data_IF_936169462726
#
_entry.id   IF_936169462726
#
_cell.length_a   1.000
_cell.length_b   1.000
_cell.length_c   1.000
_cell.angle_alpha   90.00
_cell.angle_beta   90.00
_cell.angle_gamma   90.00
#
_symmetry.space_group_name_H-M   'P 1'
#
loop_
_entity.id
_entity.type
_entity.pdbx_description
1 polymer ?
#
# COMPACT_ATOMS: atom_id res chain seq x y z
N UNK A 1 -28.86 3.21 25.07
CA UNK A 1 -28.19 3.44 24.43
C UNK A 1 -28.50 4.00 22.66
N UNK A 2 -29.09 4.65 22.18
CA UNK A 2 -29.81 4.83 20.95
C UNK A 2 -29.93 4.28 20.04
N UNK A 3 -30.20 3.06 19.59
CA UNK A 3 -30.04 2.45 18.11
C UNK A 3 -29.55 3.40 16.75
N UNK A 4 -30.92 3.71 16.51
CA UNK A 4 -30.79 4.76 15.64
C UNK A 4 -30.04 5.90 15.04
N UNK A 5 -29.27 6.45 16.55
CA UNK A 5 -27.96 7.35 16.53
C UNK A 5 -26.75 6.58 15.80
N UNK A 6 -26.54 5.48 16.28
CA UNK A 6 -25.39 4.79 15.84
C UNK A 6 -26.05 4.25 14.28
N UNK A 7 -27.14 4.27 13.68
CA UNK A 7 -27.29 4.11 12.47
C UNK A 7 -26.54 4.84 12.06
N UNK A 8 -27.48 5.92 11.71
CA UNK A 8 -27.24 6.97 10.96
C UNK A 8 -25.37 7.36 11.48
N UNK A 9 -25.00 7.31 12.03
CA UNK A 9 -23.12 7.46 12.21
C UNK A 9 -22.62 6.70 11.79
N UNK A 10 -22.83 5.37 11.49
CA UNK A 10 -22.33 4.47 10.80
C UNK A 10 -22.63 4.40 8.82
N UNK A 11 -24.03 5.37 8.76
CA UNK A 11 -24.34 5.38 7.31
C UNK A 11 -23.46 6.61 7.32
N UNK A 12 -23.41 7.68 7.97
CA UNK A 12 -22.33 9.02 7.38
C UNK A 12 -20.72 8.14 7.08
N UNK A 13 -20.69 7.53 8.04
CA UNK A 13 -19.20 7.23 8.30
C UNK A 13 -19.22 6.03 6.44
N UNK A 14 -19.58 5.06 6.27
CA UNK A 14 -19.51 4.65 5.26
C UNK A 14 -19.46 5.61 3.75
N UNK A 15 -20.89 6.63 3.47
CA UNK A 15 -21.20 7.34 2.74
C UNK A 15 -19.47 7.93 2.76
N UNK A 16 -18.95 8.76 4.02
CA UNK A 16 -17.63 9.24 3.67
C UNK A 16 -16.48 8.26 3.22
N UNK A 17 -16.45 6.94 3.51
CA UNK A 17 -15.34 6.29 3.55
C UNK A 17 -15.31 5.81 1.92
N UNK A 18 -16.77 5.31 1.14
CA UNK A 18 -17.14 5.42 -0.17
C UNK A 18 -16.44 6.25 -1.16
N UNK A 19 -16.75 7.46 -0.51
CA UNK A 19 -16.29 8.41 -1.53
C UNK A 19 -14.28 8.86 -1.39
N UNK A 20 -13.98 8.67 -0.45
CA UNK A 20 -12.74 9.12 0.33
C UNK A 20 -11.70 7.61 -0.83
N UNK A 21 -12.51 6.26 -0.99
CA UNK A 21 -12.05 5.06 -1.55
C UNK A 21 -12.01 5.44 -3.22
N UNK A 22 -13.15 6.12 -3.71
CA UNK A 22 -13.35 6.38 -5.23
C UNK A 22 -12.32 7.73 -5.28
N UNK A 23 -12.19 8.84 -4.70
CA UNK A 23 -11.26 9.82 -4.63
C UNK A 23 -9.82 9.23 -4.65
N UNK A 24 -9.36 8.46 -3.99
CA UNK A 24 -7.89 7.39 -3.76
C UNK A 24 -7.80 6.82 -5.01
N UNK A 25 -8.67 6.28 -5.70
CA UNK A 25 -8.53 4.96 -6.79
C UNK A 25 -8.22 6.13 -8.02
N UNK A 26 -8.92 7.17 -8.41
CA UNK A 26 -8.40 8.63 -9.14
C UNK A 26 -6.91 8.40 -8.98
N UNK A 27 -6.66 9.11 -7.99
CA UNK A 27 -5.65 9.98 -7.84
C UNK A 27 -4.21 8.98 -8.08
N UNK A 28 -4.76 7.54 -7.39
CA UNK A 28 -3.46 6.44 -7.52
C UNK A 28 -3.59 5.91 -8.81
N UNK A 29 -4.67 5.77 -10.15
CA UNK A 29 -4.77 5.61 -11.46
C UNK A 29 -3.45 7.27 -12.09
N UNK A 30 -4.44 8.28 -11.61
CA UNK A 30 -3.79 9.42 -12.76
C UNK A 30 -1.80 9.20 -12.04
N UNK A 31 -1.53 9.05 -11.08
CA UNK A 31 -0.29 8.90 -10.57
C UNK A 31 0.31 7.70 -11.30
N UNK A 32 -0.18 6.49 -11.36
CA UNK A 32 0.33 5.44 -11.65
C UNK A 32 0.75 6.43 -13.93
N UNK A 33 -0.04 6.73 -13.96
CA UNK A 33 -0.35 7.13 -15.91
C UNK A 33 1.10 8.13 -16.06
N UNK A 34 1.12 8.98 -14.84
CA UNK A 34 2.34 9.71 -14.34
C UNK A 34 3.25 9.28 -14.28
N UNK A 35 3.81 8.58 -13.17
CA UNK A 35 5.07 8.26 -12.70
C UNK A 35 5.77 7.07 -13.74
N UNK A 36 4.72 6.06 -14.64
CA UNK A 36 5.61 5.30 -16.10
C UNK A 36 6.40 5.99 -16.92
N UNK A 37 5.98 7.11 -17.40
CA UNK A 37 6.94 8.34 -18.77
C UNK A 37 7.68 8.79 -18.04
N UNK A 38 7.54 9.26 -16.51
CA UNK A 38 8.38 9.56 -15.72
C UNK A 38 9.57 8.79 -15.62
N UNK A 39 9.24 7.72 -14.95
CA UNK A 39 10.46 6.45 -14.84
C UNK A 39 11.25 6.17 -16.13
N UNK A 40 10.70 5.95 -17.33
CA UNK A 40 10.96 5.56 -18.81
C UNK A 40 12.19 6.78 -19.14
N UNK A 41 11.91 7.93 -18.92
CA UNK A 41 12.60 9.14 -18.94
C UNK A 41 13.89 9.10 -18.00
N UNK A 42 13.69 8.87 -17.00
CA UNK A 42 14.99 8.82 -15.98
C UNK A 42 16.22 7.55 -16.49
N UNK A 43 15.18 6.37 -17.43
CA UNK A 43 16.04 5.85 -17.08
C UNK A 43 16.60 5.90 -18.43
N UNK A 44 16.50 6.77 -19.18
CA UNK A 44 17.54 6.69 -20.38
C UNK A 44 18.93 7.08 -20.20
N UNK A 45 19.94 6.43 -20.63
CA UNK A 45 21.58 6.42 -20.57
C UNK A 45 21.99 7.89 -20.41
N UNK A 46 21.51 8.62 -21.21
CA UNK A 46 21.73 10.30 -20.93
C UNK A 46 21.71 10.78 -19.50
N UNK A 47 20.38 10.43 -18.60
CA UNK A 47 19.88 10.36 -17.54
C UNK A 47 20.15 10.52 -16.12
N UNK A 48 20.92 9.22 -16.47
CA UNK A 48 21.67 8.45 -15.30
C UNK A 48 22.88 8.81 -14.69
N UNK A 49 23.59 9.80 -15.09
CA UNK A 49 25.02 10.22 -15.12
C UNK A 49 25.29 10.71 -13.01
N UNK A 50 24.20 11.09 -12.43
CA UNK A 50 24.01 11.75 -10.91
C UNK A 50 23.51 11.07 -10.19
N UNK A 51 23.92 10.92 -8.97
CA UNK A 51 23.14 10.65 -7.83
C UNK A 51 22.04 10.92 -7.83
N UNK A 52 21.12 12.15 -8.03
CA UNK A 52 20.04 13.01 -7.90
C UNK A 52 19.25 12.28 -8.98
N UNK A 53 19.54 12.07 -10.02
CA UNK A 53 18.79 10.93 -10.95
C UNK A 53 18.69 9.64 -10.94
N UNK A 54 19.43 9.23 -9.68
CA UNK A 54 19.62 7.27 -9.08
C UNK A 54 18.44 7.78 -8.42
N UNK A 55 18.57 8.62 -7.31
CA UNK A 55 17.97 8.52 -6.37
C UNK A 55 15.99 9.14 -6.62
N UNK A 56 16.24 10.00 -7.61
CA UNK A 56 14.36 10.17 -8.34
C UNK A 56 14.20 8.76 -8.95
N UNK A 57 14.88 7.42 -9.37
CA UNK A 57 14.44 6.59 -10.68
C UNK A 57 14.16 5.62 -8.90
N UNK A 58 14.65 5.92 -7.72
CA UNK A 58 14.35 5.14 -6.59
C UNK A 58 13.08 6.02 -6.44
N UNK A 59 12.57 7.05 -6.00
CA UNK A 59 11.92 7.16 -5.69
C UNK A 59 10.48 7.18 -7.01
N UNK A 60 10.25 7.32 -8.05
CA UNK A 60 9.40 6.64 -8.94
C UNK A 60 9.25 5.44 -8.93
N UNK A 61 10.50 3.93 -8.59
CA UNK A 61 9.68 3.22 -8.46
C UNK A 61 8.80 3.13 -6.90
N UNK A 62 9.17 3.46 -6.04
CA UNK A 62 8.39 3.47 -4.74
C UNK A 62 7.10 3.76 -5.44
N UNK A 63 6.69 5.05 -5.92
CA UNK A 63 5.61 5.64 -5.81
C UNK A 63 4.77 4.56 -6.71
N UNK A 64 5.80 3.95 -7.88
CA UNK A 64 4.61 2.88 -8.65
C UNK A 64 4.15 2.11 -7.94
N UNK A 65 5.19 1.49 -6.95
CA UNK A 65 4.99 -0.06 -6.09
C UNK A 65 3.52 0.41 -5.52
N UNK A 66 3.50 1.62 -4.68
CA UNK A 66 2.48 1.93 -3.87
C UNK A 66 1.46 2.57 -4.28
N UNK A 67 1.46 3.16 -5.51
CA UNK A 67 0.49 3.74 -6.45
C UNK A 67 -0.29 2.19 -6.95
N UNK A 68 -0.05 0.92 -7.60
CA UNK A 68 -0.04 0.15 -7.59
C UNK A 68 -0.67 -1.11 -6.92
N UNK A 69 -0.21 -1.05 -5.84
CA UNK A 69 -0.72 -1.63 -4.43
C UNK A 69 -2.45 -0.96 -4.18
N UNK A 70 -2.55 -0.08 -4.30
CA UNK A 70 -3.55 0.92 -4.04
C UNK A 70 -4.78 0.66 -5.07
N UNK A 71 -4.40 0.71 -6.47
CA UNK A 71 -5.20 0.18 -7.55
C UNK A 71 -5.23 -1.39 -7.59
N UNK A 72 -4.61 -1.92 -6.96
CA UNK A 72 -4.79 -3.84 -6.94
C UNK A 72 -5.83 -3.81 -6.17
N UNK A 73 -5.61 -3.57 -4.88
CA UNK A 73 -6.62 -3.40 -3.59
C UNK A 73 -8.01 -2.93 -4.29
N UNK A 74 -8.48 -2.24 -4.69
CA UNK A 74 -9.44 -1.30 -5.03
C UNK A 74 -10.06 -2.32 -6.75
N UNK A 75 -9.21 -2.58 -7.34
CA UNK A 75 -9.94 -3.01 -8.57
C UNK A 75 -10.33 -4.72 -7.90
N UNK A 76 -9.46 -5.30 -6.72
CA UNK A 76 -10.05 -6.52 -6.00
C UNK A 76 -11.57 -6.27 -5.58
N UNK A 77 -11.52 -5.04 -4.76
CA UNK A 77 -12.80 -4.89 -4.08
C UNK A 77 -14.17 -4.70 -5.40
N UNK A 78 -13.95 -3.66 -6.35
CA UNK A 78 -14.66 -2.93 -6.67
C UNK A 78 -15.30 -4.42 -8.15
N UNK A 79 -14.20 -4.41 -8.68
CA UNK A 79 -14.36 -4.99 -10.07
C UNK A 79 -14.49 -6.75 -9.90
N UNK A 80 -13.76 -7.22 -8.80
CA UNK A 80 -13.48 -9.09 -8.80
C UNK A 80 -15.06 -9.01 -7.48
N UNK A 81 -14.78 -8.57 -6.68
CA UNK A 81 -15.70 -8.94 -5.32
C UNK A 81 -16.67 -8.35 -5.51
N UNK A 82 -16.95 -7.11 -6.16
CA UNK A 82 -18.30 -6.74 -7.15
C UNK A 82 -19.40 -6.05 -5.47
N UNK A 83 -19.12 -5.57 -4.82
CA UNK A 83 -20.11 -5.44 -3.83
C UNK A 83 -21.12 -6.83 -3.47
N UNK A 84 -20.29 -7.71 -2.39
CA UNK A 84 -20.82 -8.62 -1.62
C UNK A 84 -21.22 -9.59 -2.77
N UNK A 85 -20.67 -9.98 -4.15
CA UNK A 85 -21.16 -11.28 -4.43
C UNK A 85 -20.95 -12.24 -3.47
N UNK A 86 -22.64 -12.97 -3.47
CA UNK A 86 -21.93 -13.93 -2.41
C UNK A 86 -22.35 -15.49 -2.88
N UNK A 87 -21.60 -15.27 -4.40
CA UNK A 87 -21.46 -16.56 -4.73
C UNK A 87 -19.93 -16.76 -5.32
N UNK A 88 -18.89 -15.80 -4.59
CA UNK A 88 -17.63 -15.72 -4.47
C UNK A 88 -17.19 -15.77 -2.80
N UNK A 89 -16.37 -16.94 -2.59
CA UNK A 89 -15.29 -16.39 -1.31
C UNK A 89 -14.25 -15.58 -1.43
N UNK A 90 -14.73 -14.27 -0.41
CA UNK A 90 -14.03 -13.15 -0.61
C UNK A 90 -13.10 -13.07 0.42
N UNK A 91 -12.93 -13.77 1.50
CA UNK A 91 -12.13 -14.18 2.41
C UNK A 91 -11.09 -15.77 2.18
N UNK A 92 -10.62 -15.80 0.70
CA UNK A 92 -9.58 -16.99 0.95
C UNK A 92 -8.74 -16.58 1.44
N UNK A 93 -7.77 -17.45 1.85
CA UNK A 93 -6.61 -17.51 2.10
C UNK A 93 -5.24 -17.05 1.43
N UNK A 94 -5.49 -17.07 0.02
CA UNK A 94 -4.72 -16.32 -1.25
C UNK A 94 -4.97 -15.10 -0.82
N UNK A 95 -6.27 -14.55 -0.56
CA UNK A 95 -6.75 -13.26 -0.77
C UNK A 95 -6.24 -12.47 0.15
N UNK A 96 -6.32 -13.10 0.99
CA UNK A 96 -5.60 -12.01 2.72
C UNK A 96 -4.10 -11.91 3.09
N UNK A 97 -3.71 -13.36 2.23
CA UNK A 97 -2.03 -13.62 2.03
C UNK A 97 -1.70 -11.94 1.48
N UNK A 98 -2.40 -12.18 -0.21
CA UNK A 98 -2.15 -10.89 -0.98
C UNK A 98 -2.17 -9.31 -0.35
N UNK A 99 -3.28 -9.52 -0.01
CA UNK A 99 -3.46 -8.13 1.17
C UNK A 99 -2.59 -7.85 1.53
N UNK A 100 -1.88 -8.73 2.65
CA UNK A 100 -1.59 -8.20 4.01
C UNK A 100 0.08 -8.00 3.21
N UNK A 101 0.53 -8.85 2.17
CA UNK A 101 1.90 -8.71 1.35
C UNK A 101 1.81 -7.14 0.86
N UNK A 102 0.52 -6.84 0.15
CA UNK A 102 0.24 -5.96 -0.29
C UNK A 102 0.24 -4.46 0.62
N UNK A 103 -0.20 -4.69 1.48
CA UNK A 103 -0.23 -3.72 2.59
C UNK A 103 1.62 -3.62 3.16
N UNK A 104 2.29 -4.69 3.20
CA UNK A 104 3.43 -4.52 4.03
C UNK A 104 4.47 -3.85 3.04
N UNK A 105 3.89 -4.14 1.39
CA UNK A 105 4.78 -3.88 0.26
C UNK A 105 4.78 -2.06 0.67
N UNK A 106 3.21 -1.85 0.58
CA UNK A 106 3.15 -0.36 0.40
C UNK A 106 3.42 0.49 1.69
N UNK A 107 3.83 -0.20 2.63
CA UNK A 107 4.16 0.99 3.91
C UNK A 107 5.86 0.71 4.19
N UNK A 108 6.05 0.05 3.39
CA UNK A 108 8.06 -0.32 3.24
C UNK A 108 8.10 0.81 1.93
N UNK A 109 7.42 0.81 1.05
CA UNK A 109 8.29 1.42 0.24
C UNK A 109 7.65 3.47 0.42
N UNK A 110 6.31 3.56 0.82
CA UNK A 110 5.87 4.89 1.46
C UNK A 110 6.93 5.63 2.17
N UNK A 111 6.98 4.76 3.23
CA UNK A 111 8.08 5.03 4.37
C UNK A 111 9.67 5.31 3.45
N UNK A 112 10.17 4.69 2.33
CA UNK A 112 11.46 4.48 1.57
C UNK A 112 11.26 5.80 0.61
N UNK A 113 10.51 6.16 0.18
CA UNK A 113 10.08 7.54 -1.10
C UNK A 113 10.16 8.79 0.15
N UNK A 114 9.46 8.74 1.44
CA UNK A 114 9.70 10.13 2.12
C UNK A 114 10.97 9.82 2.57
N UNK A 115 12.10 9.01 2.89
CA UNK A 115 13.18 9.43 2.93
C UNK A 115 14.48 9.86 1.88
N UNK A 116 13.94 8.81 0.59
CA UNK A 116 14.15 9.45 -0.59
C UNK A 116 14.31 10.71 -1.01
N UNK A 117 12.95 10.96 -0.73
CA UNK A 117 12.53 12.51 -1.04
C UNK A 117 13.92 13.79 0.16
N UNK A 118 13.79 13.25 1.39
CA UNK A 118 14.61 14.31 2.06
C UNK A 118 16.43 14.01 1.89
N UNK A 119 16.52 13.00 1.36
CA UNK A 119 17.60 12.84 0.99
C UNK A 119 18.40 13.20 -0.30
N UNK A 120 17.64 13.22 -1.47
CA UNK A 120 17.44 13.88 -2.73
C UNK A 120 17.70 15.60 -2.36
N UNK A 121 16.92 16.45 -1.30
CA UNK A 121 17.21 17.01 -1.17
C UNK A 121 18.29 17.55 -0.55
N UNK A 122 18.73 17.21 0.55
CA UNK A 122 20.10 17.33 1.12
C UNK A 122 21.50 16.50 0.49
N UNK A 123 21.42 15.80 -0.89
CA UNK A 123 22.25 16.00 -1.74
C UNK A 123 22.63 17.11 -2.85
N UNK A 124 21.19 17.80 -3.00
CA UNK A 124 21.15 18.54 -3.91
C UNK A 124 22.33 19.84 -3.37
N UNK A 125 21.75 20.25 -2.15
CA UNK A 125 22.35 21.34 -1.19
C UNK A 125 23.59 21.10 -0.68
N UNK A 126 24.53 19.75 -0.21
CA UNK A 126 25.66 19.30 -0.73
C UNK A 126 26.50 19.86 -2.33
N UNK A 127 25.62 19.20 -3.15
CA UNK A 127 26.14 19.38 -4.23
C UNK A 127 26.76 20.94 -4.92
N UNK A 128 25.03 21.71 -4.64
CA UNK A 128 25.38 22.93 -4.70
C UNK A 128 26.21 23.59 -4.09
N UNK A 129 26.54 23.75 -2.75
CA UNK A 129 27.78 23.40 -2.23
C UNK A 129 29.25 23.73 -2.38
N UNK A 130 29.32 22.72 -2.99
CA UNK A 130 30.47 22.53 -3.31
C UNK A 130 31.38 22.59 -4.27
N UNK A 131 30.97 23.83 -5.13
CA UNK A 131 31.19 24.35 -6.34
C UNK A 131 32.63 23.73 -6.84
N UNK A 132 32.03 22.77 -7.52
CA UNK A 132 33.27 22.33 -8.58
C UNK A 132 34.00 20.97 -8.21
N UNK A 133 34.03 20.65 -6.67
CA UNK A 133 34.50 19.60 -6.32
C UNK A 133 34.07 18.37 -6.51
N UNK A 134 34.35 17.32 -7.36
CA UNK A 134 33.64 15.56 -7.28
C UNK A 134 34.07 15.05 -6.36
N UNK A 135 32.48 15.45 -5.52
CA UNK A 135 32.23 14.35 -4.61
C UNK A 135 31.83 13.26 -4.60
N UNK A 136 32.30 12.01 -3.95
CA UNK A 136 32.05 10.66 -4.22
C UNK A 136 30.33 10.70 -4.09
N UNK A 137 29.84 11.79 -3.17
CA UNK A 137 28.27 11.11 -3.30
C UNK A 137 27.05 12.03 -4.43
N UNK A 138 27.99 13.09 -5.83
CA UNK A 138 27.68 12.85 -6.86
C UNK A 138 27.66 11.80 -7.94
N UNK A 139 28.13 10.77 -7.59
CA UNK A 139 28.21 9.88 -8.28
C UNK A 139 26.74 8.55 -7.88
N UNK A 140 26.13 8.27 -9.32
CA UNK A 140 24.69 7.14 -9.34
C UNK A 140 24.83 6.30 -8.45
N UNK A 141 25.64 5.50 -8.25
CA UNK A 141 26.41 3.92 -7.34
C UNK A 141 25.72 4.36 -6.05
N UNK A 142 25.81 5.96 -5.54
CA UNK A 142 25.60 6.68 -4.26
C UNK A 142 24.38 6.28 -3.94
N UNK A 143 23.63 6.71 -4.76
CA UNK A 143 21.83 6.97 -4.80
C UNK A 143 21.15 5.61 -4.99
N UNK A 144 22.18 4.43 -5.62
CA UNK A 144 21.60 3.01 -5.44
C UNK A 144 21.65 2.11 -4.21
N UNK A 145 22.94 2.48 -3.59
CA UNK A 145 23.45 1.80 -2.69
C UNK A 145 22.36 3.02 -1.69
N UNK A 146 22.45 3.81 -1.60
CA UNK A 146 20.99 4.56 -0.79
C UNK A 146 19.78 3.72 -0.65
N UNK A 147 19.04 3.97 -1.87
CA UNK A 147 17.88 2.92 -1.98
C UNK A 147 17.94 1.87 -1.21
N UNK A 148 18.74 0.67 -1.61
CA UNK A 148 19.28 -0.33 -0.75
C UNK A 148 18.86 -0.50 0.75
N UNK A 149 19.98 1.06 1.27
CA UNK A 149 19.83 0.66 2.69
C UNK A 149 18.69 1.17 3.28
N UNK A 150 17.61 2.03 2.63
CA UNK A 150 16.46 2.48 3.24
C UNK A 150 15.53 1.52 2.79
N UNK A 151 15.23 0.93 2.09
CA UNK A 151 14.54 -0.32 1.48
C UNK A 151 15.23 -0.96 2.75
N UNK A 152 16.03 -1.60 3.20
CA UNK A 152 16.13 -2.26 4.02
C UNK A 152 15.49 -1.90 5.77
N UNK A 153 16.18 -0.88 5.63
CA UNK A 153 15.78 -0.35 7.19
C UNK A 153 14.25 -0.24 6.76
N UNK A 154 13.51 0.00 6.21
CA UNK A 154 12.02 0.11 5.89
C UNK A 154 11.45 -1.14 6.28
N UNK A 155 11.99 -1.57 5.43
CA UNK A 155 11.67 -3.42 5.73
C UNK A 155 11.96 -4.04 7.20
N UNK A 156 12.94 -3.82 7.81
CA UNK A 156 13.41 -4.10 8.69
C UNK A 156 12.17 -3.72 10.09
N UNK A 157 11.69 -2.40 10.02
CA UNK A 157 10.90 -1.81 10.71
C UNK A 157 9.29 -2.49 10.54
N UNK A 158 8.72 -2.41 9.44
CA UNK A 158 7.56 -3.03 8.87
C UNK A 158 7.76 -4.83 9.60
N UNK A 159 8.73 -5.72 9.11
CA UNK A 159 8.67 -6.64 9.79
C UNK A 159 8.80 -7.01 11.13
N UNK A 160 9.31 -6.20 11.87
CA UNK A 160 9.24 -5.71 13.24
C UNK A 160 7.86 -5.28 13.86
N UNK A 161 6.95 -4.89 13.35
CA UNK A 161 5.69 -4.21 13.41
C UNK A 161 4.84 -5.32 13.05
N UNK A 162 4.62 -6.37 11.70
CA UNK A 162 4.13 -6.68 11.09
C UNK A 162 4.65 -8.42 11.71
N UNK A 163 5.15 -8.34 13.06
CA UNK A 163 5.86 -10.16 13.33
C UNK A 163 4.48 -10.58 14.40
N UNK A 164 3.34 -9.67 14.59
CA UNK A 164 2.25 -9.93 15.20
C UNK A 164 1.07 -10.47 14.70
N UNK A 165 0.95 -10.15 13.61
CA UNK A 165 -0.10 -10.63 12.88
C UNK A 165 -0.26 -12.31 11.94
N UNK A 166 -1.25 -12.91 12.45
CA UNK A 166 -1.50 -14.30 12.17
C UNK A 166 -2.67 -14.57 11.00
N UNK A 167 -2.84 -15.27 10.33
CA UNK A 167 -4.07 -15.27 9.44
C UNK A 167 -4.79 -16.61 9.97
N UNK A 168 -6.16 -16.49 10.68
CA UNK A 168 -6.56 -17.36 10.98
C UNK A 168 -7.95 -17.93 10.35
N UNK A 169 -8.55 -19.16 10.61
CA UNK A 169 -9.59 -19.51 10.27
C UNK A 169 -10.76 -18.79 10.95
N UNK A 170 -11.70 -18.37 10.02
CA UNK A 170 -13.02 -17.65 11.19
C UNK A 170 -14.33 -18.40 10.88
N UNK A 171 -14.61 -18.63 9.86
CA UNK A 171 -15.55 -19.36 9.84
C UNK A 171 -15.66 -20.31 8.18
N UNK A 172 -16.95 -20.51 7.56
CA UNK A 172 -16.81 -21.70 6.71
C UNK A 172 -18.08 -21.05 5.92
N UNK A 173 -18.02 -20.05 4.70
CA UNK A 173 -18.37 -19.77 3.64
C UNK A 173 -19.02 -21.02 3.01
N UNK A 174 -20.35 -20.84 2.33
CA UNK A 174 -21.27 -21.20 1.65
C UNK A 174 -22.25 -20.73 0.76
N UNK A 175 -21.80 -20.73 -0.77
CA UNK A 175 -22.88 -19.81 -1.52
C UNK A 175 -24.40 -19.94 -1.25
N UNK A 176 -24.80 -18.72 -1.62
CA UNK A 176 -26.12 -18.54 -1.30
C UNK A 176 -27.05 -19.17 -2.50
N UNK A 177 -28.06 -19.62 -2.02
CA UNK A 177 -29.05 -20.27 -3.35
C UNK A 177 -29.47 -19.90 -4.95
N UNK A 178 -29.30 -18.45 -4.75
CA UNK A 178 -28.80 -18.06 -6.31
C UNK A 178 -27.71 -18.34 -6.43
N UNK A 179 -26.51 -18.60 -6.59
CA UNK A 179 -25.12 -19.00 -7.08
C UNK A 179 -25.16 -20.43 -7.58
N UNK A 180 -25.13 -20.46 -8.78
CA UNK A 180 -25.27 -21.69 -9.68
C UNK A 180 -24.06 -22.58 -9.64
N UNK A 181 -23.87 -23.53 -10.13
CA UNK A 181 -22.43 -24.53 -10.56
C UNK A 181 -21.83 -25.04 -9.72
N UNK A 182 -22.04 -24.64 -8.46
CA UNK A 182 -21.66 -25.46 -7.13
C UNK A 182 -22.32 -27.22 -7.00
N UNK A 183 -21.51 -27.74 -6.79
CA UNK A 183 -21.66 -29.23 -6.22
C UNK A 183 -22.83 -29.39 -4.74
N UNK A 184 -23.18 -30.17 -4.94
CA UNK A 184 -24.49 -30.61 -3.26
C UNK A 184 -23.44 -30.41 -2.27
N UNK A 185 -23.79 -29.71 -1.22
CA UNK A 185 -23.21 -29.60 0.22
C UNK A 185 -21.45 -28.86 -0.51
N UNK A 186 -21.55 -27.63 -0.88
CA UNK A 186 -20.32 -27.10 -0.98
C UNK A 186 -19.90 -26.14 0.29
N UNK A 187 -18.96 -25.74 0.75
CA UNK A 187 -18.10 -25.43 1.40
C UNK A 187 -16.70 -25.17 1.43
N UNK A 188 -16.88 -23.74 1.76
CA UNK A 188 -15.22 -23.08 1.86
C UNK A 188 -14.37 -22.40 3.08
N UNK A 189 -13.37 -22.66 3.80
CA UNK A 189 -13.06 -21.58 4.62
C UNK A 189 -13.26 -20.38 4.49
N UNK A 190 -13.31 -19.98 5.46
CA UNK A 190 -12.75 -18.00 5.24
C UNK A 190 -11.66 -17.64 6.37
N UNK A 191 -11.07 -16.55 6.57
CA UNK A 191 -10.12 -16.18 7.04
C UNK A 191 -9.63 -14.82 6.72
N UNK A 192 -9.38 -14.72 8.63
CA UNK A 192 -9.17 -13.15 8.71
C UNK A 192 -8.31 -13.04 9.28
N UNK A 193 -7.13 -12.06 9.12
CA UNK A 193 -6.11 -11.34 10.34
C UNK A 193 -6.11 -11.15 11.36
N UNK A 194 -5.55 -12.05 12.34
CA UNK A 194 -5.90 -11.91 13.54
C UNK A 194 -4.38 -11.16 13.88
N UNK A 195 -4.47 -9.79 14.78
CA UNK A 195 -3.49 -9.71 16.09
C UNK A 195 -3.30 -9.88 17.08
N UNK A 196 -2.00 -10.59 17.91
CA UNK A 196 -1.70 -11.59 18.64
C UNK A 196 -1.74 -11.06 19.86
N UNK A 197 -2.25 -9.71 20.05
CA UNK A 197 -2.03 -8.60 21.24
C UNK A 197 -3.97 -7.94 21.14
N UNK A 198 -4.54 -8.19 21.59
CA UNK A 198 -6.45 -8.30 21.74
C UNK A 198 -6.57 -7.26 22.65
N UNK A 199 -6.11 -5.99 22.34
CA UNK A 199 -7.27 -4.54 23.20
C UNK A 199 -8.07 -4.56 21.97
N UNK A 200 -9.19 -4.82 21.97
CA UNK A 200 -10.46 -4.34 21.26
C UNK A 200 -10.72 -2.37 20.42
N UNK A 201 -10.09 -2.03 21.81
CA UNK A 201 -9.58 -0.87 21.94
C UNK A 201 -8.49 -0.11 20.66
N UNK A 202 -7.80 -0.18 20.60
CA UNK A 202 -6.23 -0.53 20.19
C UNK A 202 -6.66 -0.96 18.45
N UNK A 203 -7.25 -1.82 17.97
CA UNK A 203 -7.48 -2.03 16.59
C UNK A 203 -8.14 -1.74 15.97
N UNK A 204 -9.67 -0.66 16.48
CA UNK A 204 -10.23 0.41 15.96
C UNK A 204 -9.40 1.85 15.51
N UNK A 205 -8.69 2.17 16.95
CA UNK A 205 -8.08 2.68 16.65
C UNK A 205 -7.15 2.80 15.44
N UNK A 206 -6.42 1.83 15.29
CA UNK A 206 -5.26 1.74 14.20
C UNK A 206 -6.05 1.72 13.15
N UNK A 207 -7.30 0.73 12.25
CA UNK A 207 -8.08 1.56 11.52
C UNK A 207 -8.55 2.50 11.14
N UNK A 208 -8.27 3.44 11.86
CA UNK A 208 -9.11 4.31 12.12
C UNK A 208 -8.06 5.77 11.63
N UNK A 209 -6.39 5.04 12.51
CA UNK A 209 -5.62 5.90 11.94
C UNK A 209 -4.90 5.39 10.33
N UNK A 210 -4.97 4.36 10.29
CA UNK A 210 -4.39 3.88 9.02
C UNK A 210 -4.84 4.48 7.98
N UNK A 211 -6.46 4.11 8.04
CA UNK A 211 -7.70 4.85 7.19
C UNK A 211 -7.28 6.60 6.88
N UNK A 212 -6.61 7.10 7.87
CA UNK A 212 -7.07 8.51 8.11
C UNK A 212 -5.05 8.83 7.20
N UNK A 213 -4.37 8.07 7.68
CA UNK A 213 -2.94 8.24 7.02
C UNK A 213 -2.88 7.65 5.40
N UNK A 214 -3.37 7.08 5.17
CA UNK A 214 -4.09 6.61 3.35
C UNK A 214 -4.90 7.34 2.68
N UNK A 215 -5.35 8.87 3.40
CA UNK A 215 -6.21 9.91 3.38
C UNK A 215 -5.86 11.05 2.94
N UNK A 216 -4.54 10.92 3.63
CA UNK A 216 -3.44 12.29 3.86
C UNK A 216 -2.69 12.34 2.84
#
# INVERSE_FOLDING_TARGET
MNKSLNEKLINFINNIAENVFLVQFVISTIGLVLNVPHLLILLHNSMRTSSTNSIMIGIAICDLTVLSAVVYERVQEYWFHGSQNPCMNQLNYFNECSLLIGTILQTVFEETSFWLGVFLAFTRLIIMKAAGTTLKISKPLFGYLLILVLVGLSSLHSASYYHGFSIVQFDIWKPKKRCTGYPAKYSEPTYVRYFADDEELLGSRYQLIHGVSQAS
#
